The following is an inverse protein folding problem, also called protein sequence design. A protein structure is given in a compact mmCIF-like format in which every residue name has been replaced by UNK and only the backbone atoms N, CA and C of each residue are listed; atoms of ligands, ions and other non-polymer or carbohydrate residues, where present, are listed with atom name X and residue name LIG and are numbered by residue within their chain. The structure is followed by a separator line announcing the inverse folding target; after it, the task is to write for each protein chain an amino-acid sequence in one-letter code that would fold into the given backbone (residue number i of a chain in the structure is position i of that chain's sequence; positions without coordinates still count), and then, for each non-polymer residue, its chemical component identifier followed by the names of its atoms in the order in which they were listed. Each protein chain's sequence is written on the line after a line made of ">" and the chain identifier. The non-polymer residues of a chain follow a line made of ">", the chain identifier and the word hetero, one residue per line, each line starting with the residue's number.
data_IF_677732905317
#
_entry.id   IF_677732905317
#
_cell.length_a   1.000
_cell.length_b   1.000
_cell.length_c   1.000
_cell.angle_alpha   90.00
_cell.angle_beta   90.00
_cell.angle_gamma   90.00
#
_symmetry.space_group_name_H-M   'P 1'
#
loop_
_entity.id
_entity.type
_entity.pdbx_description
1 polymer ?
#
# COMPACT_ATOMS: atom_id res chain seq x y z
N UNK A 1 9.56 51.19 51.44
CA UNK A 1 10.92 50.55 50.56
C UNK A 1 10.88 50.86 48.92
N UNK A 2 11.32 52.35 49.01
CA UNK A 2 12.30 53.04 48.86
C UNK A 2 12.79 52.90 47.09
N UNK A 3 13.40 53.14 46.21
CA UNK A 3 13.35 55.05 46.35
C UNK A 3 13.38 54.78 44.54
N UNK A 4 13.82 56.42 44.47
CA UNK A 4 13.83 57.36 43.20
C UNK A 4 14.50 57.06 42.27
N UNK A 5 14.24 57.51 41.14
CA UNK A 5 14.81 59.11 40.38
C UNK A 5 14.19 59.04 39.03
N UNK A 6 13.71 60.56 38.67
CA UNK A 6 14.41 61.61 38.30
C UNK A 6 15.27 61.47 37.23
N UNK A 7 14.73 62.35 36.06
CA UNK A 7 14.70 63.77 35.88
C UNK A 7 14.93 63.64 34.13
N UNK A 8 14.20 64.05 33.39
CA UNK A 8 13.77 65.44 32.84
C UNK A 8 14.84 65.63 31.89
N UNK A 9 14.32 66.74 30.70
CA UNK A 9 14.78 68.21 29.73
C UNK A 9 15.63 67.24 28.55
N UNK A 10 15.19 67.77 27.08
CA UNK A 10 14.20 68.95 26.52
C UNK A 10 15.11 69.43 25.35
N UNK A 11 14.35 70.08 24.60
CA UNK A 11 14.76 70.56 23.12
C UNK A 11 14.67 69.61 21.90
N UNK A 12 14.54 70.32 20.58
CA UNK A 12 13.84 71.16 20.15
C UNK A 12 14.14 70.82 18.60
N UNK A 13 13.42 71.14 17.90
CA UNK A 13 12.84 70.90 16.43
C UNK A 13 14.34 71.53 14.98
N UNK A 14 13.97 70.43 14.40
CA UNK A 14 14.58 70.88 12.77
C UNK A 14 14.25 70.00 11.67
N UNK A 15 13.33 70.66 10.94
CA UNK A 15 12.43 70.08 9.56
C UNK A 15 14.02 70.32 8.63
N UNK A 16 14.62 69.21 7.57
CA UNK A 16 15.38 69.16 6.54
C UNK A 16 16.10 67.94 6.38
N UNK A 17 15.77 67.33 4.80
CA UNK A 17 16.43 66.28 4.40
C UNK A 17 16.04 64.91 4.87
N UNK A 18 14.54 64.93 3.79
CA UNK A 18 14.33 64.08 2.68
C UNK A 18 15.23 63.97 1.32
N UNK A 19 15.73 62.80 0.93
CA UNK A 19 15.60 62.85 -0.60
C UNK A 19 16.99 61.92 -0.49
N UNK A 20 17.87 61.00 -1.46
CA UNK A 20 18.64 60.13 -2.01
C UNK A 20 18.93 59.14 -1.60
N UNK A 21 17.90 58.47 -1.38
CA UNK A 21 17.89 56.61 -1.29
C UNK A 21 17.52 56.00 -2.03
N UNK A 22 16.42 56.03 -2.76
CA UNK A 22 15.48 55.37 -3.33
C UNK A 22 16.22 54.55 -4.69
N UNK A 23 17.20 55.31 -5.55
CA UNK A 23 17.66 55.59 -6.82
C UNK A 23 18.80 54.49 -6.81
N UNK A 24 19.83 54.32 -6.06
CA UNK A 24 21.09 53.03 -5.97
C UNK A 24 20.07 51.75 -6.21
N UNK A 25 18.96 51.62 -5.29
CA UNK A 25 18.51 50.21 -4.90
C UNK A 25 17.51 49.56 -6.51
N UNK A 26 17.28 51.10 -7.00
CA UNK A 26 16.32 50.51 -8.26
C UNK A 26 17.28 49.79 -9.32
N UNK A 27 18.39 50.40 -9.87
CA UNK A 27 19.76 50.28 -10.96
C UNK A 27 20.30 49.10 -10.38
N UNK A 28 20.63 48.97 -9.17
CA UNK A 28 20.83 47.56 -8.52
C UNK A 28 19.97 45.96 -9.58
N UNK A 29 18.46 46.47 -9.53
CA UNK A 29 17.38 45.28 -9.16
C UNK A 29 17.60 45.16 -10.99
N UNK A 30 17.60 46.43 -11.64
CA UNK A 30 17.45 45.98 -13.34
C UNK A 30 19.04 45.25 -14.01
N UNK A 31 20.07 45.66 -13.42
CA UNK A 31 21.18 44.88 -13.96
C UNK A 31 21.31 43.61 -13.34
N UNK A 32 20.50 43.06 -12.61
CA UNK A 32 20.11 41.44 -11.86
C UNK A 32 19.21 40.92 -12.71
N UNK A 33 18.20 41.31 -13.41
CA UNK A 33 17.17 41.05 -14.30
C UNK A 33 17.75 40.77 -15.84
N UNK A 34 18.33 41.72 -16.17
CA UNK A 34 19.38 41.23 -17.56
C UNK A 34 19.94 39.98 -17.80
N UNK A 35 20.92 39.64 -16.63
CA UNK A 35 21.57 38.62 -16.42
C UNK A 35 21.16 37.25 -16.59
N UNK A 36 19.74 37.28 -16.15
CA UNK A 36 18.59 36.41 -15.75
C UNK A 36 17.60 35.82 -17.04
N UNK A 37 18.40 36.99 -18.39
CA UNK A 37 17.19 36.37 -19.90
C UNK A 37 17.95 35.67 -20.54
N UNK A 38 19.28 34.42 -20.49
CA UNK A 38 19.94 34.51 -21.11
C UNK A 38 19.61 32.92 -21.45
N UNK A 39 18.91 32.24 -20.44
CA UNK A 39 19.22 30.74 -20.66
C UNK A 39 17.34 29.60 -21.14
N UNK A 40 16.98 30.47 -22.49
CA UNK A 40 16.03 29.73 -22.91
C UNK A 40 16.19 29.14 -24.31
N UNK A 41 16.96 28.51 -24.27
CA UNK A 41 17.27 27.48 -25.36
C UNK A 41 15.79 26.03 -25.25
N UNK A 42 15.21 25.89 -26.34
CA UNK A 42 14.10 24.38 -26.09
C UNK A 42 14.83 23.49 -26.42
N UNK A 43 13.95 22.56 -25.56
CA UNK A 43 15.08 20.71 -25.44
C UNK A 43 14.48 19.94 -26.68
N UNK A 44 16.15 19.48 -27.25
CA UNK A 44 16.04 18.93 -28.29
C UNK A 44 15.39 17.91 -27.81
N UNK A 45 14.61 17.38 -28.46
CA UNK A 45 14.05 15.56 -28.00
C UNK A 45 15.61 14.26 -27.88
N UNK A 46 15.10 13.83 -26.64
CA UNK A 46 16.03 12.55 -26.29
C UNK A 46 15.02 11.12 -26.23
N UNK A 47 15.21 10.59 -26.97
CA UNK A 47 14.59 9.80 -26.67
C UNK A 47 15.06 8.88 -25.30
N UNK A 48 13.81 9.12 -24.30
CA UNK A 48 13.93 7.97 -23.07
C UNK A 48 13.67 6.47 -23.68
N UNK A 49 14.77 5.52 -23.28
CA UNK A 49 14.29 4.38 -23.17
C UNK A 49 13.43 3.72 -22.14
N UNK A 50 12.20 3.25 -22.56
CA UNK A 50 11.29 3.01 -21.84
C UNK A 50 11.82 2.15 -20.29
N UNK A 51 11.69 2.85 -18.98
CA UNK A 51 12.08 2.15 -17.53
C UNK A 51 10.92 0.93 -17.81
N UNK A 52 11.82 0.02 -17.36
CA UNK A 52 10.33 -1.32 -16.90
C UNK A 52 9.69 -1.05 -15.74
N UNK A 53 8.69 -0.86 -15.77
CA UNK A 53 7.40 -0.96 -14.84
C UNK A 53 7.65 -1.98 -14.30
N UNK A 54 7.64 -2.19 -12.79
CA UNK A 54 8.02 -3.07 -11.86
C UNK A 54 6.65 -3.33 -11.11
N UNK A 55 5.59 -3.90 -11.46
CA UNK A 55 4.75 -4.48 -10.16
C UNK A 55 5.11 -5.53 -8.89
N UNK A 56 5.03 -5.02 -7.73
CA UNK A 56 5.67 -5.33 -6.45
C UNK A 56 5.74 -7.03 -6.20
N UNK A 57 5.07 -7.91 -6.92
CA UNK A 57 4.81 -9.15 -7.39
C UNK A 57 5.57 -9.64 -8.63
N UNK A 58 5.96 -9.19 -9.20
CA UNK A 58 6.50 -9.61 -10.73
C UNK A 58 7.79 -9.47 -11.27
N UNK A 59 8.43 -10.69 -11.16
CA UNK A 59 9.45 -11.34 -11.83
C UNK A 59 9.97 -12.31 -12.10
N UNK A 60 10.80 -12.79 -13.80
CA UNK A 60 10.14 -14.24 -14.05
C UNK A 60 11.08 -15.28 -14.22
N UNK A 61 10.97 -16.31 -14.18
CA UNK A 61 11.41 -17.91 -14.52
C UNK A 61 12.62 -17.68 -15.42
N UNK A 62 13.52 -18.22 -14.86
CA UNK A 62 14.88 -18.75 -15.53
C UNK A 62 15.17 -18.26 -17.22
N UNK A 63 16.19 -18.22 -17.51
CA UNK A 63 16.18 -17.57 -19.15
C UNK A 63 17.43 -18.84 -19.16
N UNK A 64 16.78 -19.79 -20.47
CA UNK A 64 17.90 -20.34 -20.77
C UNK A 64 18.37 -20.03 -21.97
N UNK A 65 19.96 -19.58 -22.16
CA UNK A 65 20.52 -19.69 -22.84
C UNK A 65 20.84 -20.63 -24.21
N UNK A 66 20.58 -19.73 -25.52
CA UNK A 66 21.16 -20.71 -26.64
C UNK A 66 21.56 -19.25 -27.94
N UNK A 67 22.17 -19.47 -28.57
CA UNK A 67 22.91 -18.83 -29.22
C UNK A 67 22.44 -18.10 -30.65
N UNK A 68 22.33 -16.66 -30.82
CA UNK A 68 23.11 -16.42 -32.11
C UNK A 68 23.70 -16.82 -33.11
N UNK A 69 23.30 -16.56 -34.56
CA UNK A 69 24.13 -15.62 -35.45
C UNK A 69 23.26 -14.95 -36.18
N UNK A 70 23.95 -13.38 -36.61
CA UNK A 70 23.01 -12.15 -37.05
C UNK A 70 23.97 -12.30 -38.56
N UNK A 71 23.32 -11.19 -39.74
CA UNK A 71 22.25 -10.93 -39.98
C UNK A 71 22.35 -11.14 -41.96
N UNK A 72 21.56 -10.78 -42.61
CA UNK A 72 21.19 -10.35 -44.21
C UNK A 72 19.83 -10.15 -44.85
N UNK A 73 20.18 -8.36 -44.63
CA UNK A 73 19.50 -7.27 -45.23
C UNK A 73 17.94 -7.40 -45.72
N UNK A 74 17.00 -6.40 -45.14
CA UNK A 74 16.60 -5.57 -46.07
C UNK A 74 14.57 -6.05 -46.53
N UNK A 75 13.65 -5.40 -46.24
CA UNK A 75 12.91 -4.81 -46.60
C UNK A 75 11.99 -4.46 -46.38
N UNK A 76 11.67 -2.99 -45.67
CA UNK A 76 10.00 -2.71 -45.00
C UNK A 76 9.62 -2.18 -46.61
N UNK A 77 8.07 -1.98 -46.55
CA UNK A 77 7.08 -1.94 -45.13
C UNK A 77 5.73 -2.82 -45.47
N UNK A 78 5.17 -2.34 -44.37
CA UNK A 78 3.25 -2.12 -44.41
C UNK A 78 2.91 -2.56 -43.04
N UNK A 79 2.20 -2.12 -42.66
CA UNK A 79 1.36 -2.15 -41.26
C UNK A 79 0.13 -3.17 -41.49
N UNK A 80 -0.26 -4.11 -40.60
CA UNK A 80 -1.14 -4.45 -40.14
C UNK A 80 -1.14 -5.47 -39.17
N UNK A 81 -1.41 -5.60 -37.88
CA UNK A 81 -2.51 -6.39 -36.42
C UNK A 81 -2.26 -6.15 -35.56
N UNK A 82 -3.49 -5.22 -35.33
CA UNK A 82 -3.77 -4.67 -33.40
C UNK A 82 -5.46 -5.93 -33.49
N UNK A 83 -5.57 -6.32 -34.59
CA UNK A 83 -7.26 -6.80 -33.77
C UNK A 83 -6.90 -8.50 -33.78
N UNK A 84 -5.95 -9.46 -33.71
CA UNK A 84 -5.84 -10.10 -33.46
C UNK A 84 -5.62 -11.16 -31.91
N UNK A 85 -5.69 -9.60 -31.36
CA UNK A 85 -5.68 -10.04 -29.70
C UNK A 85 -6.89 -9.87 -29.05
N UNK A 86 -8.04 -9.76 -29.28
CA UNK A 86 -8.98 -8.92 -28.81
C UNK A 86 -10.34 -10.20 -29.45
N UNK A 87 -10.11 -11.00 -30.42
CA UNK A 87 -11.05 -12.06 -30.44
C UNK A 87 -10.58 -13.30 -29.75
N UNK A 88 -9.58 -13.49 -29.73
CA UNK A 88 -8.74 -14.60 -29.07
C UNK A 88 -8.96 -14.83 -27.23
N UNK A 89 -9.51 -13.62 -26.84
CA UNK A 89 -9.58 -13.31 -25.33
C UNK A 89 -11.43 -13.01 -25.21
N UNK A 90 -12.01 -12.62 -26.43
CA UNK A 90 -13.39 -12.68 -26.05
C UNK A 90 -13.86 -14.31 -26.41
N UNK A 91 -13.33 -15.25 -27.15
CA UNK A 91 -13.68 -16.28 -27.31
C UNK A 91 -13.75 -17.49 -26.36
N UNK A 92 -12.34 -17.10 -25.51
CA UNK A 92 -12.41 -17.83 -24.14
C UNK A 92 -13.07 -17.60 -23.26
N UNK A 93 -13.32 -16.22 -23.34
CA UNK A 93 -14.20 -15.61 -21.89
C UNK A 93 -15.75 -16.41 -22.28
N UNK A 94 -16.26 -16.41 -23.74
CA UNK A 94 -17.17 -16.99 -24.13
C UNK A 94 -17.13 -18.64 -23.91
N UNK A 95 -16.43 -19.12 -23.42
CA UNK A 95 -16.38 -20.68 -23.68
C UNK A 95 -16.34 -20.96 -22.31
N UNK A 96 -15.95 -20.32 -21.19
CA UNK A 96 -16.16 -20.33 -19.45
C UNK A 96 -17.17 -20.01 -18.73
N UNK A 97 -17.75 -19.12 -19.59
CA UNK A 97 -19.34 -18.97 -19.39
C UNK A 97 -19.72 -20.04 -19.77
N UNK A 98 -20.31 -20.15 -21.15
CA UNK A 98 -20.88 -21.62 -21.46
C UNK A 98 -21.41 -22.50 -20.75
N UNK A 99 -19.54 -22.81 -20.24
CA UNK A 99 -19.52 -24.11 -19.72
C UNK A 99 -20.03 -24.17 -17.79
N UNK A 100 -19.74 -22.88 -17.14
CA UNK A 100 -20.60 -22.36 -16.11
C UNK A 100 -21.95 -22.53 -16.07
N UNK A 101 -22.46 -21.84 -16.93
CA UNK A 101 -23.56 -21.38 -17.27
C UNK A 101 -24.74 -22.87 -17.58
N UNK A 102 -23.96 -23.79 -18.61
CA UNK A 102 -24.57 -25.08 -19.01
C UNK A 102 -24.48 -26.25 -18.07
N UNK A 103 -23.98 -26.32 -16.80
CA UNK A 103 -23.73 -26.82 -15.36
C UNK A 103 -24.82 -26.51 -14.36
N UNK A 104 -24.96 -25.45 -14.79
CA UNK A 104 -26.09 -24.27 -14.03
C UNK A 104 -27.59 -25.30 -14.19
N UNK A 105 -27.64 -24.86 -15.36
CA UNK A 105 -28.89 -25.63 -16.13
C UNK A 105 -29.53 -26.55 -15.81
N UNK A 106 -27.98 -27.67 -16.31
CA UNK A 106 -28.79 -29.10 -16.08
C UNK A 106 -29.03 -29.34 -14.71
N UNK A 107 -28.79 -28.83 -13.46
CA UNK A 107 -28.54 -29.01 -12.32
C UNK A 107 -30.63 -28.54 -11.94
N UNK A 108 -30.84 -27.90 -12.58
CA UNK A 108 -32.16 -27.04 -12.30
C UNK A 108 -33.68 -27.75 -13.56
N UNK A 109 -32.92 -29.36 -14.65
CA UNK A 109 -33.60 -29.93 -15.25
C UNK A 109 -33.71 -31.30 -14.61
N UNK A 110 -33.17 -31.95 -13.08
CA UNK A 110 -33.28 -32.92 -12.92
C UNK A 110 -34.46 -33.42 -12.37
N UNK A 111 -35.34 -34.17 -12.34
CA UNK A 111 -36.14 -34.47 -11.61
C UNK A 111 -36.36 -34.54 -10.23
N UNK A 112 -36.92 -33.83 -8.88
CA UNK A 112 -36.70 -33.67 -7.66
C UNK A 112 -36.76 -34.97 -6.67
N UNK A 113 -36.24 -36.15 -7.17
CA UNK A 113 -36.29 -37.12 -7.01
C UNK A 113 -34.58 -37.94 -6.31
N UNK A 114 -34.05 -36.80 -7.47
CA UNK A 114 -32.64 -36.71 -7.54
C UNK A 114 -31.96 -35.93 -6.88
N UNK A 115 -32.27 -34.74 -6.39
CA UNK A 115 -32.14 -34.01 -5.98
C UNK A 115 -31.78 -33.78 -4.10
N UNK A 116 -33.04 -35.18 -3.57
CA UNK A 116 -32.65 -35.51 -2.31
C UNK A 116 -31.77 -36.44 -2.07
N UNK A 117 -31.02 -36.71 -2.89
CA UNK A 117 -30.06 -38.04 -2.79
C UNK A 117 -28.80 -37.57 -2.30
N UNK A 118 -28.17 -36.50 -2.49
CA UNK A 118 -26.78 -35.97 -2.68
C UNK A 118 -26.24 -34.67 -1.00
N UNK A 119 -27.56 -35.09 -0.16
CA UNK A 119 -27.83 -33.95 0.82
C UNK A 119 -26.72 -35.55 2.23
N UNK A 120 -25.96 -35.31 2.87
CA UNK A 120 -25.43 -36.04 3.86
C UNK A 120 -25.65 -35.67 4.82
N UNK A 121 -26.19 -34.80 5.33
CA UNK A 121 -26.64 -34.43 6.93
C UNK A 121 -28.01 -34.32 7.14
N UNK A 122 -28.94 -35.60 7.08
CA UNK A 122 -29.79 -35.82 7.49
C UNK A 122 -29.59 -37.13 8.03
N UNK A 123 -29.27 -37.57 8.96
CA UNK A 123 -29.26 -38.30 10.27
C UNK A 123 -28.10 -38.23 11.31
N UNK A 124 -28.18 -38.13 12.22
CA UNK A 124 -27.72 -38.82 13.73
C UNK A 124 -28.33 -37.86 14.97
N UNK A 125 -29.82 -37.65 15.05
CA UNK A 125 -30.43 -37.55 15.96
C UNK A 125 -29.79 -38.88 17.23
N UNK A 126 -28.70 -38.86 18.01
CA UNK A 126 -28.59 -40.17 19.00
C UNK A 126 -28.05 -39.13 20.30
N UNK A 127 -28.90 -39.32 21.28
CA UNK A 127 -28.91 -38.73 22.28
C UNK A 127 -27.74 -38.94 22.90
N UNK A 128 -26.68 -38.04 23.72
CA UNK A 128 -25.77 -38.34 24.71
C UNK A 128 -25.66 -37.27 26.16
N UNK A 129 -25.94 -38.03 26.64
CA UNK A 129 -25.87 -37.43 27.74
C UNK A 129 -24.38 -36.70 28.47
N UNK A 130 -24.41 -35.77 28.57
CA UNK A 130 -22.81 -35.39 29.67
C UNK A 130 -21.82 -35.09 29.28
N UNK A 131 -21.55 -34.45 28.69
CA UNK A 131 -20.14 -33.56 29.22
C UNK A 131 -20.17 -32.14 28.10
N UNK A 132 -19.99 -30.91 29.12
CA UNK A 132 -20.02 -29.95 28.73
C UNK A 132 -18.34 -29.66 28.10
N UNK A 133 -18.05 -29.43 27.01
CA UNK A 133 -17.05 -28.90 26.50
C UNK A 133 -16.76 -27.51 26.51
N UNK A 134 -15.96 -27.77 28.14
CA UNK A 134 -15.11 -26.98 28.50
C UNK A 134 -14.25 -26.03 27.08
N UNK A 135 -14.35 -25.57 26.34
CA UNK A 135 -13.99 -24.81 25.07
C UNK A 135 -12.55 -23.39 26.11
N UNK A 136 -11.56 -24.38 26.27
CA UNK A 136 -10.47 -23.50 26.59
C UNK A 136 -9.54 -23.05 25.67
N UNK A 137 -9.97 -21.75 25.06
CA UNK A 137 -9.77 -21.50 23.62
C UNK A 137 -8.11 -20.80 24.66
N UNK A 138 -7.24 -21.10 23.83
CA UNK A 138 -6.03 -20.85 24.25
C UNK A 138 -6.06 -18.81 24.81
N UNK A 139 -6.20 -18.59 25.66
CA UNK A 139 -5.66 -17.45 26.07
C UNK A 139 -4.42 -16.88 25.78
N UNK A 140 -4.26 -16.88 24.17
CA UNK A 140 -3.31 -16.14 23.55
C UNK A 140 -3.92 -14.68 23.77
N UNK A 141 -3.20 -13.90 24.77
CA UNK A 141 -2.79 -12.65 25.38
C UNK A 141 -2.20 -12.05 23.99
N UNK A 142 -2.97 -11.80 22.84
CA UNK A 142 -2.49 -10.87 21.66
C UNK A 142 -1.69 -9.78 22.18
N UNK A 143 -0.43 -9.53 22.19
CA UNK A 143 0.32 -8.13 22.63
C UNK A 143 -0.30 -7.51 21.37
N UNK A 144 -0.85 -6.47 21.39
CA UNK A 144 -1.02 -5.72 20.45
C UNK A 144 0.45 -4.59 20.52
N UNK A 145 1.06 -4.32 19.43
CA UNK A 145 2.10 -3.16 19.62
C UNK A 145 1.60 -1.97 18.72
N UNK A 146 2.07 -0.26 19.22
CA UNK A 146 1.77 0.78 17.94
C UNK A 146 2.37 0.27 16.51
N UNK A 147 1.64 0.27 15.52
CA UNK A 147 1.93 0.14 14.22
C UNK A 147 3.05 0.33 13.52
N UNK A 148 3.63 2.30 14.24
CA UNK A 148 4.50 3.02 14.04
C UNK A 148 5.72 2.48 14.42
N UNK A 149 5.46 1.47 15.50
CA UNK A 149 6.74 0.68 16.23
C UNK A 149 7.36 -0.64 15.78
N UNK A 150 6.64 -1.60 15.22
CA UNK A 150 7.05 -2.52 14.29
C UNK A 150 7.65 -2.20 13.09
N UNK A 151 8.77 -2.91 13.24
CA UNK A 151 9.60 -2.94 12.44
C UNK A 151 10.08 -4.28 11.39
N UNK A 152 11.18 -4.39 10.32
CA UNK A 152 11.28 -5.14 9.22
C UNK A 152 11.60 -6.22 9.87
N UNK A 153 11.23 -7.33 9.34
CA UNK A 153 11.78 -9.26 9.99
C UNK A 153 11.05 -9.14 11.15
N UNK A 154 10.50 -8.44 11.45
CA UNK A 154 9.52 -8.97 13.06
C UNK A 154 8.50 -9.68 12.34
N UNK A 155 7.71 -10.94 13.80
CA UNK A 155 6.59 -11.64 13.48
C UNK A 155 5.64 -10.72 13.62
N UNK A 156 4.73 -10.98 13.23
CA UNK A 156 3.01 -10.63 13.24
C UNK A 156 2.08 -11.69 12.87
N UNK A 157 0.57 -11.36 13.70
CA UNK A 157 -0.32 -12.64 13.71
C UNK A 157 -1.02 -11.72 11.97
N UNK A 158 -0.84 -12.53 11.44
CA UNK A 158 -1.45 -12.66 9.37
C UNK A 158 -1.59 -13.66 9.27
N UNK A 159 -3.29 -14.40 8.58
CA UNK A 159 -2.91 -15.31 7.92
C UNK A 159 -4.04 -15.31 6.97
N UNK A 160 -4.06 -15.07 5.22
CA UNK A 160 -4.60 -14.64 4.59
C UNK A 160 -5.73 -15.48 4.22
N UNK A 161 -7.16 -15.51 4.11
CA UNK A 161 -8.55 -16.27 4.00
C UNK A 161 -7.93 -16.66 2.55
N UNK A 162 -7.30 -16.09 1.28
CA UNK A 162 -6.76 -16.50 0.24
C UNK A 162 -5.71 -17.13 0.03
N UNK A 163 -5.94 -18.62 0.26
CA UNK A 163 -4.14 -19.28 0.52
C UNK A 163 -3.71 -18.96 -1.18
N UNK A 164 -3.72 -19.19 -2.20
CA UNK A 164 -3.52 -18.80 -3.83
C UNK A 164 -2.92 -17.52 -3.75
N UNK A 165 -3.50 -16.60 -3.01
CA UNK A 165 -2.32 -15.31 -3.11
C UNK A 165 -1.04 -15.32 -2.17
N UNK A 166 -0.78 -16.17 -1.63
CA UNK A 166 0.56 -16.50 -0.52
C UNK A 166 1.51 -16.84 -1.47
N UNK A 167 2.53 -15.65 -1.89
CA UNK A 167 3.50 -16.60 -2.85
C UNK A 167 4.62 -17.48 -1.69
N UNK A 168 4.46 -17.54 0.06
CA UNK A 168 5.03 -18.50 0.52
C UNK A 168 6.82 -18.32 1.12
N UNK A 169 7.24 -16.94 0.48
CA UNK A 169 8.47 -16.53 0.50
C UNK A 169 9.21 -16.12 1.77
N UNK A 170 10.07 -16.83 2.57
CA UNK A 170 10.56 -16.26 3.68
C UNK A 170 11.84 -15.59 3.54
N UNK A 171 11.95 -14.63 3.81
CA UNK A 171 13.46 -13.65 3.52
C UNK A 171 14.28 -14.03 4.10
N UNK A 172 15.86 -14.07 3.22
CA UNK A 172 16.47 -14.65 3.83
C UNK A 172 18.03 -13.49 4.06
N UNK A 173 18.49 -13.46 5.28
CA UNK A 173 19.49 -12.16 5.74
C UNK A 173 20.42 -12.72 4.69
N UNK A 174 21.12 -13.55 4.54
CA UNK A 174 22.01 -13.70 3.36
C UNK A 174 21.84 -12.93 2.01
N UNK A 175 20.79 -13.31 1.50
CA UNK A 175 20.34 -12.94 -0.08
C UNK A 175 19.89 -11.46 -0.13
N UNK A 176 19.38 -11.19 0.48
CA UNK A 176 18.09 -9.97 1.17
C UNK A 176 18.96 -8.77 1.83
N UNK A 177 18.46 -7.38 1.52
CA UNK A 177 18.91 -6.20 1.45
C UNK A 177 17.37 -5.61 2.61
N UNK A 178 17.92 -4.52 3.27
CA UNK A 178 17.07 -3.51 3.50
C UNK A 178 17.23 -2.95 2.74
N UNK A 179 15.70 -1.76 1.89
CA UNK A 179 15.90 -0.54 1.24
C UNK A 179 14.99 0.58 2.20
N UNK A 180 15.67 1.51 1.88
CA UNK A 180 14.80 3.13 2.15
C UNK A 180 14.69 3.58 1.31
N UNK A 181 13.59 4.09 1.03
CA UNK A 181 12.77 5.17 0.03
C UNK A 181 12.25 6.44 0.80
N UNK A 182 12.19 6.88 -0.57
CA UNK A 182 11.33 8.30 -0.05
C UNK A 182 10.61 8.86 -1.01
N UNK A 183 9.73 9.17 -1.02
CA UNK A 183 9.02 9.51 -1.91
C UNK A 183 7.64 11.00 -1.51
N UNK A 184 8.36 12.32 -1.96
CA UNK A 184 7.41 13.28 -2.20
C UNK A 184 6.15 13.17 -2.93
N UNK A 185 5.22 13.14 -2.21
CA UNK A 185 3.47 13.61 -2.40
C UNK A 185 3.66 15.08 -2.89
N UNK A 186 2.66 15.56 -3.57
CA UNK A 186 1.77 16.89 -3.88
C UNK A 186 1.57 17.60 -2.54
N UNK A 187 2.42 18.70 -2.44
CA UNK A 187 2.18 19.57 -1.53
C UNK A 187 3.46 19.50 0.00
N UNK A 188 4.39 19.21 -0.90
CA UNK A 188 5.90 18.61 0.31
C UNK A 188 5.01 17.52 0.78
N UNK A 189 4.25 16.95 1.16
CA UNK A 189 3.73 15.57 2.20
C UNK A 189 5.05 14.78 1.62
N UNK A 190 5.43 14.02 2.60
CA UNK A 190 6.13 12.72 2.41
C UNK A 190 5.91 11.93 2.75
N UNK A 191 6.22 10.18 1.67
CA UNK A 191 6.21 9.10 2.31
C UNK A 191 7.18 8.14 1.92
N UNK A 192 7.61 7.61 3.55
CA UNK A 192 8.93 7.19 3.72
C UNK A 192 8.31 5.50 3.87
N UNK A 193 9.37 4.85 2.98
CA UNK A 193 9.34 3.35 2.81
C UNK A 193 10.47 2.48 3.42
N UNK A 194 10.23 1.88 4.11
CA UNK A 194 11.41 0.44 4.12
C UNK A 194 11.17 -1.19 3.39
N UNK A 195 11.77 -1.35 3.07
CA UNK A 195 11.37 -2.72 2.13
C UNK A 195 12.11 -3.74 2.42
N UNK A 196 12.60 -5.00 3.05
CA UNK A 196 12.98 -6.24 2.58
C UNK A 196 13.30 -6.86 1.31
N UNK A 197 14.10 -7.17 0.74
CA UNK A 197 14.16 -7.46 -1.09
C UNK A 197 15.42 -8.02 -1.22
N UNK A 198 15.15 -9.69 -2.37
CA UNK A 198 16.12 -10.07 -2.71
C UNK A 198 17.06 -9.06 -3.43
N UNK A 199 18.64 -9.42 -3.35
CA UNK A 199 19.58 -8.48 -3.96
C UNK A 199 19.41 -8.44 -5.60
N UNK A 200 18.54 -9.93 -5.74
CA UNK A 200 18.47 -10.02 -7.28
C UNK A 200 16.95 -9.00 -7.82
N UNK A 201 16.33 -8.42 -7.26
CA UNK A 201 15.30 -7.25 -7.22
C UNK A 201 16.15 -6.30 -7.46
N UNK A 202 16.93 -5.80 -6.17
CA UNK A 202 17.27 -4.59 -5.78
C UNK A 202 18.49 -4.16 -7.34
N UNK A 203 19.12 -5.07 -7.49
CA UNK A 203 20.03 -4.95 -8.69
C UNK A 203 19.20 -4.86 -10.27
N UNK A 204 18.09 -5.69 -10.45
CA UNK A 204 16.65 -5.39 -11.24
C UNK A 204 16.01 -4.06 -11.34
N UNK A 205 15.82 -3.44 -10.41
CA UNK A 205 15.25 -2.36 -10.21
C UNK A 205 16.29 -1.54 -10.50
N UNK A 206 17.48 -1.11 -10.71
CA UNK A 206 18.42 -0.31 -10.85
C UNK A 206 18.65 0.45 -8.83
N UNK A 207 18.43 -0.08 -7.88
CA UNK A 207 18.15 0.57 -6.73
C UNK A 207 19.58 1.12 -6.38
N UNK A 208 20.00 2.06 -6.25
CA UNK A 208 21.18 2.48 -5.74
C UNK A 208 20.69 3.60 -4.97
N UNK A 209 21.38 3.84 -3.64
CA UNK A 209 21.68 5.52 -2.64
C UNK A 209 21.92 6.84 -3.81
N UNK A 210 21.00 7.44 -3.61
CA UNK A 210 20.76 8.53 -4.91
C UNK A 210 20.53 8.57 -6.02
N UNK A 211 19.62 7.27 -6.47
CA UNK A 211 18.75 7.48 -7.83
C UNK A 211 17.36 6.82 -7.29
N UNK A 212 16.76 7.11 -8.32
CA UNK A 212 14.89 6.55 -7.77
C UNK A 212 14.67 5.46 -8.63
N UNK A 213 13.47 4.92 -7.87
CA UNK A 213 12.85 3.95 -8.58
C UNK A 213 11.28 3.90 -8.54
N UNK A 214 10.89 3.45 -9.93
CA UNK A 214 9.62 3.64 -10.12
C UNK A 214 8.82 2.84 -8.75
N UNK A 215 8.06 3.41 -8.18
CA UNK A 215 6.48 2.48 -7.41
C UNK A 215 5.09 2.59 -7.84
N UNK A 216 4.82 1.51 -7.98
CA UNK A 216 3.12 1.66 -8.01
C UNK A 216 2.63 1.04 -7.15
N UNK A 217 1.86 2.03 -5.88
CA UNK A 217 1.33 1.73 -4.88
C UNK A 217 0.26 2.75 -4.43
N UNK A 218 -0.46 2.00 -5.83
CA UNK A 218 -1.81 2.29 -6.29
C UNK A 218 -3.09 2.23 -4.44
N UNK A 219 -2.84 1.44 -3.81
CA UNK A 219 -3.34 1.34 -2.51
C UNK A 219 -3.30 2.69 -1.01
N UNK A 220 -1.98 3.07 -1.52
CA UNK A 220 -1.41 4.21 -1.03
C UNK A 220 -1.96 5.62 -1.76
N UNK A 221 -2.35 5.30 -2.61
CA UNK A 221 -2.98 6.52 -3.40
C UNK A 221 -0.78 6.80 -3.98
N UNK A 222 0.03 6.21 -4.35
CA UNK A 222 1.62 6.35 -3.98
C UNK A 222 1.88 6.07 -5.46
N UNK A 223 1.73 6.63 -6.42
CA UNK A 223 2.27 6.26 -8.09
C UNK A 223 3.57 7.45 -7.82
N UNK A 224 4.48 6.59 -8.43
CA UNK A 224 5.70 7.59 -9.13
C UNK A 224 6.88 7.05 -8.49
N UNK A 225 8.17 8.23 -8.61
CA UNK A 225 9.67 7.78 -8.76
C UNK A 225 9.98 8.09 -6.96
N UNK A 226 10.36 6.70 -6.33
CA UNK A 226 10.63 7.10 -5.30
C UNK A 226 12.69 7.09 -4.92
N UNK A 227 13.10 8.44 -4.61
CA UNK A 227 14.48 8.50 -4.37
C UNK A 227 14.78 7.19 -3.17
N UNK A 228 15.54 6.24 -3.62
CA UNK A 228 16.62 5.45 -2.62
C UNK A 228 17.32 6.41 -1.81
N UNK A 229 17.06 6.28 -0.69
CA UNK A 229 17.94 6.74 0.65
C UNK A 229 18.95 6.42 1.30
N UNK A 230 18.77 4.72 1.28
CA UNK A 230 19.93 3.93 1.72
C UNK A 230 19.95 2.41 1.13
N UNK A 231 20.75 1.19 1.51
CA UNK A 231 20.69 0.10 1.37
C UNK A 231 21.46 -0.57 2.81
N UNK A 232 20.84 -0.82 3.32
CA UNK A 232 21.54 -1.63 4.21
C UNK A 232 21.81 -3.22 4.06
N UNK A 233 21.83 -3.89 5.42
CA UNK A 233 22.17 -5.36 5.51
C UNK A 233 20.24 -5.75 5.77
N UNK A 234 19.82 -7.11 5.65
CA UNK A 234 19.19 -7.35 6.14
C UNK A 234 18.68 -7.15 7.44
N UNK A 235 17.89 -6.92 8.40
CA UNK A 235 17.81 -7.00 9.80
C UNK A 235 17.42 -8.63 9.89
N UNK A 236 17.45 -8.86 11.02
CA UNK A 236 17.08 -10.43 11.42
C UNK A 236 15.66 -10.55 11.36
N UNK A 237 15.65 -11.48 11.21
CA UNK A 237 14.15 -12.17 11.24
C UNK A 237 13.65 -13.09 12.02
N UNK A 238 12.69 -12.44 12.36
CA UNK A 238 12.01 -12.98 14.40
C UNK A 238 11.85 -15.05 14.09
N UNK A 239 11.93 -15.82 15.11
CA UNK A 239 11.50 -17.02 15.58
C UNK A 239 10.00 -16.75 15.11
N UNK A 240 10.11 -18.32 14.67
CA UNK A 240 8.59 -18.92 15.01
C UNK A 240 7.57 -18.45 14.08
N UNK A 241 6.29 -18.70 14.68
CA UNK A 241 5.07 -18.35 14.10
C UNK A 241 4.38 -16.92 13.55
N UNK A 242 3.86 -16.78 12.62
CA UNK A 242 2.99 -15.42 12.09
C UNK A 242 3.92 -14.79 10.49
N UNK A 243 3.39 -13.85 10.47
CA UNK A 243 3.70 -13.25 8.76
C UNK A 243 5.14 -12.45 9.15
N UNK A 244 5.68 -12.74 8.22
CA UNK A 244 7.08 -11.65 8.11
C UNK A 244 6.77 -10.04 8.10
N UNK A 245 7.20 -9.05 8.82
CA UNK A 245 7.12 -8.04 8.17
C UNK A 245 8.42 -7.40 6.66
N UNK A 246 7.79 -7.33 5.59
CA UNK A 246 8.81 -7.49 5.14
C UNK A 246 8.60 -5.40 4.06
N UNK A 247 7.68 -4.82 4.65
CA UNK A 247 7.55 -3.53 4.15
C UNK A 247 7.34 -2.47 5.60
N UNK A 248 7.65 -1.78 5.39
CA UNK A 248 6.96 -0.62 6.56
C UNK A 248 6.86 0.80 5.83
N UNK A 249 5.13 1.52 5.78
CA UNK A 249 4.90 2.58 5.13
C UNK A 249 5.06 3.53 6.26
N UNK A 250 5.33 4.80 5.86
CA UNK A 250 4.83 6.04 6.80
C UNK A 250 4.26 6.97 5.61
N UNK A 251 2.80 7.75 6.05
CA UNK A 251 2.81 8.83 5.08
C UNK A 251 2.02 9.63 5.57
N UNK A 252 2.23 10.95 5.31
CA UNK A 252 1.42 11.99 5.78
C UNK A 252 -0.13 12.14 4.84
N UNK A 253 -0.58 12.30 5.89
CA UNK A 253 -2.12 12.31 5.55
C UNK A 253 -2.79 14.05 4.96
N UNK A 254 -3.22 13.81 3.80
CA UNK A 254 -3.74 14.90 3.01
C UNK A 254 -4.92 15.38 2.71
N UNK A 255 -5.42 16.20 2.66
CA UNK A 255 -7.33 16.21 1.58
C UNK A 255 -7.65 14.57 1.39
N UNK A 256 -6.87 14.17 0.75
CA UNK A 256 -7.84 12.80 -0.09
C UNK A 256 -7.85 11.33 0.73
N UNK A 257 -6.57 11.70 1.77
CA UNK A 257 -6.51 10.48 2.52
C UNK A 257 -7.90 9.78 2.77
N UNK A 258 -8.79 10.08 3.24
CA UNK A 258 -10.46 9.54 3.78
C UNK A 258 -10.22 8.72 4.61
N UNK A 259 -9.78 9.50 6.19
CA UNK A 259 -10.06 8.76 7.16
C UNK A 259 -11.46 8.50 7.80
N UNK A 260 -11.48 7.26 7.98
CA UNK A 260 -12.69 6.66 9.03
C UNK A 260 -12.39 5.94 10.15
N UNK A 261 -13.41 6.64 11.04
CA UNK A 261 -13.22 5.68 12.26
C UNK A 261 -14.30 4.16 12.04
N UNK A 262 -13.71 3.13 11.54
CA UNK A 262 -14.39 1.65 12.06
C UNK A 262 -14.62 1.28 12.97
N UNK A 263 -16.14 0.83 13.76
CA UNK A 263 -16.47 0.54 15.15
C UNK A 263 -16.88 -0.78 14.79
N UNK A 264 -16.49 -1.90 15.52
CA UNK A 264 -17.14 -3.00 15.41
C UNK A 264 -17.60 -3.61 16.42
N UNK A 265 -18.30 -4.33 17.14
CA UNK A 265 -19.68 -5.10 17.88
C UNK A 265 -18.33 -5.18 19.38
N UNK A 266 -18.68 -5.09 20.65
CA UNK A 266 -17.94 -4.97 21.65
C UNK A 266 -16.44 -3.91 21.63
N UNK A 267 -16.18 -3.40 20.71
CA UNK A 267 -15.04 -2.77 20.67
C UNK A 267 -15.09 -1.28 21.15
N UNK A 268 -13.87 -1.22 22.28
CA UNK A 268 -13.81 -0.15 23.07
C UNK A 268 -13.05 1.17 22.29
N UNK A 269 -12.32 1.12 21.15
CA UNK A 269 -11.54 1.71 21.07
C UNK A 269 -11.70 2.03 19.62
N UNK A 270 -12.06 3.06 18.85
CA UNK A 270 -12.51 2.78 17.68
C UNK A 270 -11.14 2.68 16.64
N UNK A 271 -11.29 2.04 15.36
CA UNK A 271 -10.20 1.84 13.99
C UNK A 271 -10.02 3.14 13.41
N UNK A 272 -8.71 3.91 13.56
CA UNK A 272 -8.62 5.07 12.25
C UNK A 272 -7.88 4.28 11.25
N UNK A 273 -8.52 4.02 10.38
CA UNK A 273 -7.98 3.96 8.74
C UNK A 273 -8.73 4.54 8.07
N UNK A 274 -7.68 3.92 6.19
CA UNK A 274 -7.99 5.07 5.05
C UNK A 274 -9.67 3.96 4.48
N UNK A 275 -10.47 5.08 3.75
CA UNK A 275 -11.65 4.40 3.32
C UNK A 275 -11.36 3.41 2.41
N UNK A 276 -10.12 3.48 1.63
CA UNK A 276 -9.91 2.44 0.51
C UNK A 276 -8.88 1.47 1.23
N UNK A 277 -8.70 1.01 2.24
CA UNK A 277 -8.27 0.05 2.78
C UNK A 277 -8.96 -0.96 2.90
N UNK A 278 -8.18 -2.26 2.46
CA UNK A 278 -9.10 -3.47 1.92
C UNK A 278 -9.19 -3.99 3.45
N UNK A 279 -10.39 -4.27 3.91
CA UNK A 279 -10.57 -5.78 5.36
C UNK A 279 -11.42 -7.01 4.26
N UNK A 280 -11.26 -8.28 5.23
CA UNK A 280 -11.68 -9.59 4.74
C UNK A 280 -13.49 -9.28 5.23
N UNK A 281 -14.20 -9.60 4.76
CA UNK A 281 -15.82 -9.71 4.76
C UNK A 281 -16.29 -10.77 4.44
N UNK A 282 -16.71 -11.38 6.03
CA UNK A 282 -17.04 -13.13 5.74
C UNK A 282 -18.56 -13.41 5.01
N UNK A 283 -19.15 -12.24 5.12
CA UNK A 283 -20.54 -12.23 4.31
C UNK A 283 -19.97 -12.53 3.19
N UNK A 284 -18.67 -11.35 2.23
CA UNK A 284 -19.01 -11.19 1.08
C UNK A 284 -17.72 -12.38 0.07
N UNK A 285 -16.87 -13.25 1.33
CA UNK A 285 -15.58 -14.21 1.05
C UNK A 285 -14.76 -13.07 -0.27
N UNK A 286 -14.66 -11.91 0.12
CA UNK A 286 -13.71 -10.67 -0.53
C UNK A 286 -13.20 -9.98 0.11
N UNK A 287 -11.83 -9.30 0.04
CA UNK A 287 -11.59 -8.08 0.68
C UNK A 287 -12.30 -6.81 0.07
N UNK A 288 -12.73 -5.90 1.01
CA UNK A 288 -13.41 -5.00 0.92
C UNK A 288 -12.81 -3.42 1.52
N UNK A 289 -12.79 -2.44 0.68
CA UNK A 289 -12.82 -1.44 1.04
C UNK A 289 -13.63 -0.73 2.16
N UNK A 290 -12.67 -0.48 3.71
CA UNK A 290 -13.04 -0.27 4.81
C UNK A 290 -14.57 0.63 4.76
N UNK A 291 -14.12 1.75 3.87
CA UNK A 291 -15.39 2.57 3.73
C UNK A 291 -16.38 2.13 3.37
N UNK A 292 -16.73 0.95 2.57
CA UNK A 292 -17.72 0.14 2.24
C UNK A 292 -18.44 -1.12 2.71
N UNK A 293 -17.47 -0.88 3.88
CA UNK A 293 -18.07 -2.07 4.79
C UNK A 293 -19.51 -1.54 5.36
N UNK A 294 -20.64 -2.49 5.38
CA UNK A 294 -22.18 -2.42 5.71
C UNK A 294 -22.02 -2.51 7.32
N UNK A 295 -23.25 -1.57 7.99
CA UNK A 295 -22.97 -1.86 9.39
C UNK A 295 -24.32 -3.14 9.41
N UNK A 296 -23.80 -4.44 10.61
CA UNK A 296 -23.99 -5.63 10.74
C UNK A 296 -23.21 -6.15 9.54
N UNK A 297 -22.56 -5.99 9.12
CA UNK A 297 -21.82 -6.95 8.04
C UNK A 297 -20.40 -7.70 8.82
N UNK A 298 -20.50 -9.08 8.98
CA UNK A 298 -19.56 -9.42 9.60
C UNK A 298 -17.93 -9.58 8.79
N UNK A 299 -17.13 -9.37 10.10
CA UNK A 299 -15.68 -9.39 9.73
C UNK A 299 -14.75 -10.41 10.80
N UNK A 300 -13.61 -10.99 10.08
CA UNK A 300 -13.10 -11.75 10.93
C UNK A 300 -12.04 -10.80 12.07
N UNK A 301 -11.98 -11.16 13.06
CA UNK A 301 -11.10 -10.77 14.35
C UNK A 301 -10.22 -12.04 14.78
N UNK A 302 -9.80 -11.69 15.59
CA UNK A 302 -8.69 -12.74 16.21
C UNK A 302 -9.66 -13.26 17.26
N UNK A 303 -10.94 -12.56 18.10
CA UNK A 303 -11.47 -13.36 18.87
C UNK A 303 -12.97 -13.83 18.14
N UNK A 304 -12.56 -14.31 16.85
CA UNK A 304 -13.82 -14.27 16.22
C UNK A 304 -14.37 -13.46 15.16
N UNK A 305 -16.09 -13.81 14.64
CA UNK A 305 -16.29 -12.62 13.68
C UNK A 305 -16.90 -11.69 14.80
N UNK A 306 -16.83 -10.63 13.87
CA UNK A 306 -17.61 -9.29 14.53
C UNK A 306 -18.41 -8.23 13.59
N UNK A 307 -19.54 -7.86 14.26
CA UNK A 307 -20.38 -6.72 13.57
C UNK A 307 -19.80 -5.65 13.06
N UNK A 308 -19.55 -5.24 12.03
CA UNK A 308 -19.68 -3.64 11.82
C UNK A 308 -20.72 -3.11 12.48
N UNK A 309 -20.45 -2.26 13.92
CA UNK A 309 -21.16 -0.85 14.11
C UNK A 309 -21.11 0.15 13.45
N UNK A 310 -20.50 0.71 12.83
CA UNK A 310 -20.20 1.86 11.83
C UNK A 310 -19.24 2.00 11.49
N UNK A 311 -19.29 2.83 10.15
CA UNK A 311 -18.08 3.62 9.39
C UNK A 311 -18.38 4.60 9.54
N UNK A 312 -17.19 5.60 9.82
CA UNK A 312 -17.59 7.04 10.22
C UNK A 312 -16.69 8.14 9.97
N UNK A 313 -16.97 8.52 8.98
CA UNK A 313 -15.55 9.93 8.22
C UNK A 313 -14.90 11.33 8.61
N UNK A 314 -13.70 10.56 9.30
CA UNK A 314 -12.97 11.85 10.62
C UNK A 314 -12.01 12.76 9.71
N UNK A 315 -12.03 13.60 10.08
CA UNK A 315 -10.81 14.73 9.63
C UNK A 315 -9.52 14.14 10.14
N UNK A 316 -7.74 13.96 9.61
CA UNK A 316 -7.03 13.67 10.22
C UNK A 316 -6.22 14.43 9.63
N UNK A 317 -5.07 14.89 10.37
CA UNK A 317 -4.33 15.61 10.12
C UNK A 317 -2.79 15.46 10.69
N UNK A 318 -2.42 14.20 10.51
CA UNK A 318 -1.11 12.90 11.20
C UNK A 318 -0.61 12.28 9.86
N UNK A 319 -0.25 11.22 10.53
CA UNK A 319 0.62 10.24 9.65
C UNK A 319 -0.20 8.93 9.79
N UNK A 320 -0.50 8.02 8.58
CA UNK A 320 -1.18 6.70 8.42
C UNK A 320 0.21 5.70 7.61
N UNK A 321 -0.28 4.79 9.00
CA UNK A 321 1.06 3.52 8.78
C UNK A 321 0.44 2.65 7.80
N UNK A 322 1.38 2.01 7.30
CA UNK A 322 1.09 0.72 6.56
C UNK A 322 2.00 0.00 6.54
N UNK A 323 1.94 -1.43 6.36
CA UNK A 323 2.69 -2.60 6.73
C UNK A 323 2.63 -3.76 5.52
N UNK A 324 3.89 -4.26 4.93
CA UNK A 324 3.57 -5.18 4.34
C UNK A 324 4.18 -6.59 4.57
N UNK A 325 3.48 -7.68 4.56
CA UNK A 325 4.11 -8.97 4.70
C UNK A 325 4.12 -10.19 4.33
N UNK A 326 4.36 -11.57 4.65
CA UNK A 326 4.30 -12.37 3.75
C UNK A 326 3.35 -13.22 3.45
N UNK A 327 2.42 -12.56 4.27
CA UNK A 327 0.83 -13.23 3.89
C UNK A 327 -0.14 -12.00 3.51
N UNK A 328 0.45 -11.08 3.06
CA UNK A 328 -0.35 -9.76 2.22
C UNK A 328 -1.52 -9.18 3.26
N UNK A 329 -1.60 -9.84 4.75
CA UNK A 329 -2.66 -9.55 5.84
C UNK A 329 -1.89 -8.89 7.10
N UNK A 330 -1.93 -8.67 7.90
CA UNK A 330 -1.98 -8.69 10.09
C UNK A 330 -3.34 -8.16 10.38
N UNK A 331 -3.00 -7.92 11.43
CA UNK A 331 -4.13 -7.92 12.45
C UNK A 331 -3.99 -6.96 12.99
N UNK A 332 -5.51 -5.84 13.36
CA UNK A 332 -5.20 -4.29 13.81
C UNK A 332 -6.28 -3.75 14.63
N UNK A 333 -5.64 -3.07 15.43
CA UNK A 333 -6.70 -2.70 16.69
C UNK A 333 -6.89 -3.70 17.54
N UNK A 334 -7.78 -3.22 18.39
CA UNK A 334 -7.88 -4.14 20.14
C UNK A 334 -8.07 -5.39 19.70
N UNK A 335 -9.04 -5.36 19.03
CA UNK A 335 -9.55 -6.91 18.75
C UNK A 335 -9.13 -7.93 17.98
N UNK A 336 -8.10 -6.95 16.94
CA UNK A 336 -7.20 -8.02 15.82
C UNK A 336 -7.68 -7.95 14.35
N UNK A 337 -8.68 -7.23 14.09
CA UNK A 337 -9.34 -6.97 12.87
C UNK A 337 -7.92 -7.54 11.70
N UNK A 338 -8.46 -8.26 10.61
CA UNK A 338 -7.49 -8.65 9.75
C UNK A 338 -7.81 -7.93 8.06
N UNK A 339 -7.23 -6.81 8.14
CA UNK A 339 -7.00 -6.21 6.55
C UNK A 339 -6.23 -7.02 5.62
N UNK A 340 -5.65 -6.61 4.34
CA UNK A 340 -5.03 -7.01 3.67
C UNK A 340 -4.09 -5.45 3.63
#
# INVERSE_FOLDING_TARGET
>A
MASAANNRQTTGLSDSQIDDGSDALNDALDEALAEMSLYNLPPRALDTPSTPSLTISELPREIHVAQQPVPQDAVLPIQEDEERGSTDRLLKALSLAFIVGGLALLYFTLPASWRAAINPWKDSAAVATGATPTSHAPDMSLQAKPIEQVRLGERIVGRNPIHEQVEGIEPDPATWRKISLYMEKEGELGLWIELLRPLTWIEAAGAKPGKSIHLDLYEMGAVGNAAVTSLGPCPEIQPGQGTVVTGTFNHQADENSRVIHLKLEDQIELTGVTANHLYWSEDRQDFVKAGSLRSGELVDTAYGLKQVVSVTPIEHDGFLYNLETTEHVYRVGTLGLNPA
#
